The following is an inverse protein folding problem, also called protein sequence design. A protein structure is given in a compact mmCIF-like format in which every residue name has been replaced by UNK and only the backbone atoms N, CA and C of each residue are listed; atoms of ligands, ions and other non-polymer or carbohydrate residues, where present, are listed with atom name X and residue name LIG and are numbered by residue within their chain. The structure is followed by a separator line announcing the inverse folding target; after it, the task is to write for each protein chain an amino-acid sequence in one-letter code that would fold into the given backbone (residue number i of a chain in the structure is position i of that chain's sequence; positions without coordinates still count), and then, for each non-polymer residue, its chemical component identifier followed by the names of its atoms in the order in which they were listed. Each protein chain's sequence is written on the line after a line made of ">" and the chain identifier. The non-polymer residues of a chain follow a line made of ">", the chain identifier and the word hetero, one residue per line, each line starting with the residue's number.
data_IF_999656492213
#
_entry.id   IF_999656492213
#
_cell.length_a   1.000
_cell.length_b   1.000
_cell.length_c   1.000
_cell.angle_alpha   90.00
_cell.angle_beta   90.00
_cell.angle_gamma   90.00
#
_symmetry.space_group_name_H-M   'P 1'
#
loop_
_entity.id
_entity.type
_entity.pdbx_description
1 polymer ?
#
# COMPACT_ATOMS: atom_id res chain seq x y z
N UNK A 1 -56.40 17.24 -2.00
CA UNK A 1 -55.79 16.14 -1.26
C UNK A 1 -54.56 16.05 -2.33
N UNK A 2 -53.10 16.86 -2.23
CA UNK A 2 -51.90 17.05 -3.58
C UNK A 2 -51.17 16.10 -2.87
N UNK A 3 -51.57 15.30 -3.46
CA UNK A 3 -50.00 13.93 -3.34
C UNK A 3 -48.90 14.75 -3.85
N UNK A 4 -47.82 15.19 -2.39
CA UNK A 4 -46.48 15.50 -2.56
C UNK A 4 -45.65 14.48 -2.84
N UNK A 5 -45.31 14.48 -3.91
CA UNK A 5 -43.88 13.73 -4.58
C UNK A 5 -43.16 14.32 -4.11
N UNK A 6 -42.33 13.54 -3.04
CA UNK A 6 -41.02 13.29 -2.48
C UNK A 6 -39.98 13.28 -3.41
N UNK A 7 -39.21 14.21 -3.85
CA UNK A 7 -37.89 14.21 -4.60
C UNK A 7 -37.14 13.71 -4.68
N UNK A 8 -37.04 12.39 -4.18
CA UNK A 8 -35.83 11.54 -4.00
C UNK A 8 -34.41 12.59 -4.81
N UNK A 9 -33.43 12.82 -4.24
CA UNK A 9 -32.29 13.65 -5.17
C UNK A 9 -31.81 12.13 -5.51
N UNK A 10 -31.92 12.33 -6.63
CA UNK A 10 -31.42 11.57 -7.99
C UNK A 10 -29.74 11.86 -7.96
N UNK A 11 -29.03 11.49 -7.09
CA UNK A 11 -27.79 11.29 -6.71
C UNK A 11 -26.86 10.30 -8.09
N UNK A 12 -26.69 10.55 -8.99
CA UNK A 12 -25.66 9.53 -9.90
C UNK A 12 -24.52 8.31 -9.12
N UNK A 13 -25.02 6.95 -9.54
CA UNK A 13 -24.88 5.94 -9.01
C UNK A 13 -23.16 5.97 -9.01
N UNK A 14 -22.55 6.85 -9.69
CA UNK A 14 -20.66 6.53 -9.30
C UNK A 14 -20.00 7.53 -8.46
N UNK A 15 -20.42 8.27 -7.46
CA UNK A 15 -19.89 8.91 -6.93
C UNK A 15 -19.84 8.64 -5.45
N UNK A 16 -20.88 7.76 -4.44
CA UNK A 16 -21.09 7.41 -3.40
C UNK A 16 -20.41 6.40 -2.87
N UNK A 17 -19.16 5.51 -3.57
CA UNK A 17 -18.75 4.88 -3.31
C UNK A 17 -16.80 4.83 -3.37
N UNK A 18 -16.31 5.83 -3.56
CA UNK A 18 -15.09 5.81 -3.34
C UNK A 18 -14.57 6.39 -2.57
N UNK A 19 -15.06 7.28 -1.23
CA UNK A 19 -15.12 7.83 -0.06
C UNK A 19 -14.59 7.21 0.86
N UNK A 20 -15.38 5.70 0.76
CA UNK A 20 -15.10 4.51 1.88
C UNK A 20 -13.51 3.38 2.06
N UNK A 21 -12.81 3.85 0.14
CA UNK A 21 -11.97 3.45 0.44
C UNK A 21 -10.54 3.97 1.16
N UNK A 22 -9.56 3.83 1.44
CA UNK A 22 -8.02 4.64 2.44
C UNK A 22 -7.11 3.75 2.29
N UNK A 23 -6.15 4.58 1.43
CA UNK A 23 -4.67 4.37 1.25
C UNK A 23 -4.21 4.40 2.60
N UNK A 24 -3.40 2.69 2.62
CA UNK A 24 -2.42 3.55 3.43
C UNK A 24 -0.80 3.64 3.09
N UNK A 25 0.08 4.26 3.60
CA UNK A 25 1.57 4.25 2.91
C UNK A 25 1.86 4.66 3.81
N UNK A 26 3.58 5.27 4.03
CA UNK A 26 4.34 6.09 4.55
C UNK A 26 4.54 7.88 3.36
N UNK A 27 4.31 7.05 2.26
CA UNK A 27 4.26 8.67 1.73
C UNK A 27 5.46 9.01 1.00
N UNK A 28 6.46 7.69 1.08
CA UNK A 28 7.68 7.90 0.71
C UNK A 28 7.87 7.92 -0.77
N UNK A 29 9.14 8.88 -2.14
CA UNK A 29 8.99 8.88 -3.39
C UNK A 29 9.09 7.49 -3.82
N UNK A 30 8.53 7.62 -4.85
CA UNK A 30 8.47 6.17 -5.86
C UNK A 30 7.13 5.61 -5.85
N UNK A 31 6.94 4.36 -5.45
CA UNK A 31 5.72 3.62 -5.64
C UNK A 31 4.62 4.38 -4.57
N UNK A 32 5.06 4.76 -3.19
CA UNK A 32 4.24 5.22 -2.45
C UNK A 32 3.54 6.73 -2.72
N UNK A 33 4.26 7.60 -3.95
CA UNK A 33 4.01 8.79 -3.66
C UNK A 33 2.62 8.58 -5.23
N UNK A 34 3.37 7.81 -6.11
CA UNK A 34 2.53 7.64 -7.27
C UNK A 34 1.22 6.75 -6.47
N UNK A 35 1.10 5.89 -5.77
CA UNK A 35 -0.27 5.33 -5.29
C UNK A 35 -0.70 6.86 -4.69
N UNK A 36 -0.65 7.46 -4.28
CA UNK A 36 -0.96 8.83 -3.56
C UNK A 36 -1.51 9.66 -4.37
N UNK A 37 -0.73 9.86 -5.20
CA UNK A 37 -1.40 10.82 -6.79
C UNK A 37 -2.92 9.95 -7.25
N UNK A 38 -2.61 8.96 -7.37
CA UNK A 38 -3.98 8.05 -7.69
C UNK A 38 -4.69 8.34 -7.28
N UNK A 39 -4.56 7.66 -5.58
CA UNK A 39 -5.73 7.62 -4.55
C UNK A 39 -6.41 9.22 -4.75
N UNK A 40 -5.84 10.39 -4.69
CA UNK A 40 -6.10 11.49 -4.47
C UNK A 40 -6.89 11.92 -5.96
N UNK A 41 -6.17 11.78 -7.18
CA UNK A 41 -7.04 11.82 -8.25
C UNK A 41 -8.57 10.98 -8.28
N UNK A 42 -8.16 9.85 -8.11
CA UNK A 42 -9.89 9.07 -7.69
C UNK A 42 -10.91 9.27 -6.60
N UNK A 43 -10.43 10.19 -5.94
CA UNK A 43 -11.42 10.73 -4.89
C UNK A 43 -11.13 9.82 -3.83
N UNK A 44 -9.87 8.78 -3.60
CA UNK A 44 -10.04 8.32 -2.38
C UNK A 44 -9.30 9.30 -0.76
N UNK A 45 -9.63 8.26 0.34
CA UNK A 45 -8.93 9.17 1.02
C UNK A 45 -7.49 8.38 1.52
N UNK A 46 -6.66 9.25 2.25
CA UNK A 46 -5.44 8.48 2.20
C UNK A 46 -5.10 9.02 3.88
N UNK A 47 -3.98 7.95 4.25
CA UNK A 47 -3.50 7.49 5.59
C UNK A 47 -1.66 7.74 4.90
N UNK A 48 -1.22 8.99 5.46
CA UNK A 48 0.43 8.63 5.05
C UNK A 48 1.28 8.79 6.69
N UNK A 49 1.46 7.31 6.85
CA UNK A 49 2.38 7.13 7.98
C UNK A 49 3.60 7.61 8.04
N UNK A 50 4.21 8.16 8.99
CA UNK A 50 4.96 9.13 9.66
C UNK A 50 5.45 8.86 10.92
N UNK A 51 6.66 9.18 11.39
CA UNK A 51 7.37 9.40 12.70
C UNK A 51 8.23 10.77 12.40
N UNK A 52 9.09 11.04 13.73
CA UNK A 52 9.66 12.43 13.89
C UNK A 52 10.92 12.27 13.13
N UNK A 53 11.42 12.78 12.69
CA UNK A 53 12.77 12.94 12.01
C UNK A 53 12.45 11.67 10.62
N UNK A 54 11.69 11.44 9.91
CA UNK A 54 11.40 10.66 9.01
C UNK A 54 11.62 11.24 7.41
N UNK A 55 13.17 11.52 7.13
CA UNK A 55 13.36 12.27 6.05
C UNK A 55 13.36 11.64 4.44
N UNK A 56 12.39 10.73 4.38
CA UNK A 56 12.01 9.90 3.42
C UNK A 56 11.06 10.34 2.68
N UNK A 57 10.29 10.95 3.31
CA UNK A 57 8.55 11.61 3.18
C UNK A 57 8.60 12.44 2.15
N UNK A 58 7.77 12.30 0.89
CA UNK A 58 7.09 13.23 0.22
C UNK A 58 6.19 13.99 -0.25
N UNK A 59 4.97 13.00 0.66
CA UNK A 59 3.61 13.16 0.63
C UNK A 59 3.40 13.37 1.98
N UNK A 60 2.51 14.49 2.04
CA UNK A 60 1.78 15.38 3.29
C UNK A 60 0.34 14.84 3.43
N UNK A 61 -0.41 14.44 2.25
CA UNK A 61 -2.13 14.44 2.56
C UNK A 61 -2.45 13.11 3.48
N UNK A 62 -3.13 13.37 4.64
CA UNK A 62 -3.72 12.21 5.29
C UNK A 62 -2.30 12.17 6.08
N UNK A 63 -1.38 12.92 6.38
CA UNK A 63 -0.59 12.51 7.67
C UNK A 63 -0.94 12.03 9.17
N UNK A 64 -0.49 10.83 9.32
CA UNK A 64 -0.50 10.97 10.68
C UNK A 64 0.76 10.18 11.19
N UNK A 65 1.56 10.98 11.81
CA UNK A 65 2.50 11.24 12.80
C UNK A 65 2.62 10.44 13.78
N UNK A 66 3.01 8.96 14.52
CA UNK A 66 3.29 8.05 15.17
C UNK A 66 4.43 8.60 16.44
N UNK A 67 3.58 8.79 17.54
CA UNK A 67 4.69 8.95 18.37
C UNK A 67 5.30 7.63 18.70
N UNK A 68 6.76 7.83 19.48
CA UNK A 68 7.78 6.70 19.80
C UNK A 68 7.23 5.45 20.75
N UNK A 69 5.70 6.20 21.58
CA UNK A 69 4.88 5.16 21.92
C UNK A 69 4.15 4.51 20.95
N UNK A 70 3.59 4.87 20.06
CA UNK A 70 2.53 4.38 19.36
C UNK A 70 3.58 3.39 17.90
N UNK A 71 4.77 3.72 17.74
CA UNK A 71 5.79 2.91 17.29
C UNK A 71 6.33 1.85 17.36
N UNK A 72 6.26 1.16 19.13
CA UNK A 72 6.56 0.38 19.85
C UNK A 72 5.19 -0.83 19.80
N UNK A 73 3.92 -0.60 18.93
CA UNK A 73 3.06 -1.60 18.71
C UNK A 73 3.95 -2.44 17.36
N UNK A 74 4.49 -1.63 16.43
CA UNK A 74 5.05 -2.66 15.64
C UNK A 74 6.68 -3.14 15.46
N UNK A 75 6.89 -3.32 16.87
CA UNK A 75 8.02 -3.37 17.54
C UNK A 75 8.33 -4.87 17.10
N UNK A 76 9.79 -4.95 16.44
CA UNK A 76 10.49 -6.59 15.84
C UNK A 76 11.82 -6.38 16.04
N UNK A 77 12.06 -7.51 16.55
CA UNK A 77 14.16 -7.95 16.17
C UNK A 77 14.23 -7.41 15.14
N UNK A 78 15.40 -6.54 14.74
CA UNK A 78 16.18 -6.77 13.15
C UNK A 78 16.25 -8.27 12.91
N UNK A 79 16.97 -8.78 14.24
CA UNK A 79 17.84 -10.62 13.91
C UNK A 79 16.43 -10.94 12.83
N UNK A 80 15.18 -11.03 13.87
CA UNK A 80 14.03 -11.43 13.04
C UNK A 80 13.71 -11.18 11.66
N UNK A 81 13.61 -9.60 11.38
CA UNK A 81 13.40 -9.02 10.38
C UNK A 81 14.70 -9.85 8.90
N UNK A 82 15.36 -9.71 9.84
CA UNK A 82 16.66 -10.20 8.53
C UNK A 82 16.99 -11.87 8.54
N UNK A 83 16.42 -12.81 9.41
CA UNK A 83 15.58 -13.99 8.71
C UNK A 83 14.54 -14.19 8.12
N UNK A 84 13.78 -13.36 8.47
CA UNK A 84 12.67 -14.02 7.52
C UNK A 84 12.43 -13.02 5.65
N UNK A 85 13.48 -12.06 5.84
CA UNK A 85 14.05 -11.43 4.57
C UNK A 85 14.80 -12.25 3.98
N UNK A 86 15.89 -13.12 4.19
CA UNK A 86 16.95 -13.53 3.93
C UNK A 86 18.27 -12.45 4.23
N UNK A 87 18.44 -11.57 4.98
CA UNK A 87 19.17 -10.52 4.46
C UNK A 87 19.39 -9.44 5.59
N UNK A 88 20.65 -9.41 5.68
CA UNK A 88 21.32 -8.03 6.96
C UNK A 88 21.02 -6.80 6.25
N UNK A 89 20.03 -6.45 7.77
CA UNK A 89 19.85 -4.75 7.79
C UNK A 89 20.73 -4.30 8.82
N UNK A 90 21.16 -3.24 8.18
CA UNK A 90 22.15 -2.15 9.09
C UNK A 90 21.25 -1.50 10.24
N UNK A 91 22.30 -2.18 12.15
CA UNK A 91 21.52 -1.60 13.36
C UNK A 91 21.52 0.01 12.93
N UNK A 92 20.25 0.41 12.47
CA UNK A 92 20.51 2.15 12.52
C UNK A 92 18.80 2.49 13.39
N UNK A 93 18.78 3.26 14.66
CA UNK A 93 17.29 3.58 15.03
C UNK A 93 16.56 3.97 13.66
N UNK A 94 17.02 4.52 12.84
CA UNK A 94 15.61 5.25 11.31
C UNK A 94 15.55 4.00 10.85
N UNK A 95 16.42 2.78 10.94
CA UNK A 95 15.74 1.64 9.73
C UNK A 95 14.73 0.75 11.00
N UNK A 96 15.21 0.69 12.65
CA UNK A 96 13.72 0.09 13.08
C UNK A 96 12.33 1.05 13.11
N UNK A 97 12.49 2.50 13.29
CA UNK A 97 11.55 3.56 13.27
C UNK A 97 10.59 3.33 11.75
N UNK A 98 11.36 2.92 10.31
CA UNK A 98 10.20 2.77 9.77
C UNK A 98 10.28 1.04 9.42
N UNK A 99 10.79 0.36 9.89
CA UNK A 99 10.17 -1.09 10.45
C UNK A 99 8.85 -1.12 11.14
N UNK A 100 8.77 -0.47 12.10
CA UNK A 100 7.86 -0.15 13.38
C UNK A 100 6.59 0.55 11.86
N UNK A 101 6.75 1.81 11.05
CA UNK A 101 5.56 2.32 10.65
C UNK A 101 5.09 1.54 9.66
N UNK A 102 5.83 0.82 8.97
CA UNK A 102 5.46 -0.14 8.11
C UNK A 102 4.26 -1.07 8.57
N UNK A 103 4.26 -1.30 9.96
CA UNK A 103 3.56 -2.53 10.96
C UNK A 103 2.27 -1.66 11.13
N UNK A 104 2.50 -0.26 10.88
CA UNK A 104 1.00 0.36 11.37
C UNK A 104 0.43 0.63 9.47
N UNK A 105 0.93 0.58 8.99
CA UNK A 105 0.68 0.90 7.40
C UNK A 105 -0.38 -0.15 7.02
N UNK A 106 0.58 -1.56 7.39
CA UNK A 106 0.01 -2.94 6.60
C UNK A 106 -1.49 -3.75 8.06
N UNK A 107 -1.07 -3.32 8.89
CA UNK A 107 -2.47 -3.86 10.25
C UNK A 107 -3.18 -4.00 9.99
N UNK A 108 -4.10 -2.72 9.48
CA UNK A 108 -5.62 -2.50 9.36
C UNK A 108 -6.03 -2.74 7.84
N UNK A 109 -4.99 -3.33 6.94
CA UNK A 109 -5.43 -3.23 5.35
C UNK A 109 -5.51 -4.97 5.40
N UNK A 110 -6.79 -5.00 4.58
CA UNK A 110 -6.75 -6.17 4.02
C UNK A 110 -6.26 -6.65 2.43
N UNK A 111 -5.92 -5.86 1.73
CA UNK A 111 -5.50 -6.00 0.41
C UNK A 111 -3.78 -5.27 0.42
N UNK A 112 -2.89 -5.42 -0.09
CA UNK A 112 -1.85 -4.47 -0.01
C UNK A 112 -0.91 -5.11 -1.41
N UNK A 113 -0.64 -3.66 -2.11
CA UNK A 113 0.02 -3.55 -3.61
C UNK A 113 1.32 -3.34 -3.29
N UNK A 114 2.12 -3.94 -3.82
CA UNK A 114 3.78 -3.69 -3.36
C UNK A 114 4.24 -3.56 -5.43
N UNK A 115 4.91 -2.28 -5.30
CA UNK A 115 6.00 -2.88 -6.29
C UNK A 115 7.47 -2.66 -5.92
N UNK A 116 8.17 -3.62 -6.71
CA UNK A 116 9.17 -4.14 -6.52
C UNK A 116 9.68 -4.77 -7.42
N UNK A 117 10.87 -6.17 -6.77
CA UNK A 117 11.36 -7.11 -7.25
C UNK A 117 10.90 -8.07 -6.98
N UNK A 118 10.75 -9.34 -7.05
CA UNK A 118 10.89 -10.52 -6.17
C UNK A 118 12.30 -11.07 -6.80
N UNK A 119 12.37 -11.52 -5.39
CA UNK A 119 14.06 -12.30 -5.35
C UNK A 119 13.74 -13.72 -6.00
N UNK A 120 14.47 -14.53 -6.13
CA UNK A 120 15.06 -16.21 -6.54
C UNK A 120 14.07 -16.76 -5.42
N UNK A 121 14.67 -16.45 -3.92
CA UNK A 121 14.58 -16.95 -2.56
C UNK A 121 12.77 -16.58 -2.17
N UNK A 122 11.80 -15.87 -3.11
CA UNK A 122 10.48 -15.66 -3.35
C UNK A 122 10.22 -14.59 -2.16
N UNK A 123 11.52 -13.37 -1.82
CA UNK A 123 11.15 -12.09 -1.07
C UNK A 123 10.78 -11.04 -1.48
N UNK A 124 10.66 -9.97 -1.29
CA UNK A 124 10.46 -8.55 -2.27
C UNK A 124 11.74 -7.95 -1.57
N UNK A 125 12.64 -7.34 -2.55
CA UNK A 125 13.78 -6.53 -2.62
C UNK A 125 13.47 -4.85 -1.66
N UNK A 126 14.79 -4.80 -0.64
CA UNK A 126 14.14 -3.70 -0.04
C UNK A 126 13.33 -3.66 1.11
N UNK A 127 13.59 -2.22 2.09
CA UNK A 127 12.64 -2.25 3.32
C UNK A 127 11.21 -2.73 3.01
N UNK A 128 10.65 -2.40 1.12
CA UNK A 128 9.46 -3.07 1.46
C UNK A 128 8.99 -4.20 1.10
N UNK A 129 10.22 -5.59 1.18
CA UNK A 129 9.90 -6.60 1.51
C UNK A 129 9.46 -7.10 3.10
N UNK A 130 9.30 -5.81 3.67
CA UNK A 130 9.04 -6.19 5.32
C UNK A 130 7.33 -5.85 5.58
N UNK A 131 6.85 -5.33 4.33
CA UNK A 131 5.37 -5.25 4.11
C UNK A 131 4.59 -6.01 3.48
N UNK A 132 5.93 -6.74 2.92
CA UNK A 132 5.44 -7.54 1.85
C UNK A 132 4.68 -9.29 3.08
N UNK A 133 6.26 -9.39 4.14
CA UNK A 133 6.33 -10.28 4.64
C UNK A 133 5.28 -10.08 5.68
N UNK A 134 4.75 -9.20 6.34
CA UNK A 134 3.25 -8.85 6.85
C UNK A 134 2.27 -8.70 6.30
N UNK A 135 2.12 -9.03 5.14
CA UNK A 135 1.20 -8.78 4.52
C UNK A 135 0.87 -10.67 4.58
N UNK A 136 1.64 -11.07 3.91
CA UNK A 136 1.59 -12.77 4.03
C UNK A 136 0.90 -13.23 5.63
N UNK A 137 1.81 -13.16 6.51
CA UNK A 137 1.63 -13.83 7.70
C UNK A 137 0.49 -13.26 8.30
N UNK A 138 -0.56 -12.02 7.78
CA UNK A 138 -1.87 -11.94 8.18
C UNK A 138 -2.79 -12.32 7.40
N UNK A 139 -2.46 -13.10 6.29
CA UNK A 139 -3.34 -13.63 5.20
C UNK A 139 -4.13 -12.19 4.49
N UNK A 140 -3.16 -11.06 4.19
CA UNK A 140 -3.54 -10.07 3.07
C UNK A 140 -3.62 -10.82 2.16
N UNK A 141 -4.73 -9.90 1.09
CA UNK A 141 -4.47 -9.91 -0.20
C UNK A 141 -3.20 -9.45 -0.70
N UNK A 142 -1.99 -10.18 -0.96
CA UNK A 142 -0.72 -9.57 -1.33
C UNK A 142 -0.85 -9.90 -3.26
N UNK A 143 -0.30 -8.56 -3.73
CA UNK A 143 -0.03 -8.73 -5.28
C UNK A 143 1.19 -7.36 -5.14
N UNK A 144 2.01 -8.28 -5.78
CA UNK A 144 3.66 -7.46 -6.09
C UNK A 144 3.90 -7.36 -7.47
N UNK A 145 3.58 -5.83 -8.09
CA UNK A 145 4.73 -5.68 -9.45
C UNK A 145 6.18 -6.05 -9.17
N UNK A 146 6.28 -7.48 -10.20
CA UNK A 146 7.38 -6.99 -10.49
C UNK A 146 7.98 -6.05 -12.05
N UNK A 147 8.98 -4.82 -11.42
CA UNK A 147 9.44 -4.13 -12.94
C UNK A 147 10.56 -4.93 -13.52
N UNK A 148 11.30 -6.25 -13.10
CA UNK A 148 12.07 -6.81 -13.71
C UNK A 148 11.48 -7.38 -14.52
N UNK A 149 10.02 -8.40 -14.25
CA UNK A 149 8.98 -9.05 -15.17
C UNK A 149 8.52 -8.28 -16.24
N UNK A 150 8.13 -7.34 -15.40
CA UNK A 150 6.68 -5.88 -15.99
C UNK A 150 5.58 -6.52 -15.40
N UNK A 151 5.38 -7.59 -14.52
CA UNK A 151 4.20 -7.90 -14.30
C UNK A 151 3.59 -8.21 -13.13
N UNK A 152 2.51 -8.03 -12.55
CA UNK A 152 1.46 -8.31 -11.43
C UNK A 152 1.67 -9.93 -10.71
N UNK A 153 2.21 -10.33 -9.77
CA UNK A 153 2.35 -11.43 -9.08
C UNK A 153 0.92 -11.56 -7.72
N UNK A 154 0.80 -12.65 -7.61
CA UNK A 154 -0.34 -12.73 -6.39
C UNK A 154 0.31 -13.64 -5.35
N UNK A 155 0.18 -13.41 -4.15
CA UNK A 155 0.82 -14.83 -2.99
C UNK A 155 -0.43 -15.77 -2.94
N UNK A 156 -0.02 -16.84 -3.33
CA UNK A 156 -1.26 -17.79 -2.98
C UNK A 156 -0.78 -18.88 -3.03
N UNK A 157 -0.84 -19.81 -1.86
CA UNK A 157 -0.52 -21.18 -1.93
C UNK A 157 1.08 -21.55 -1.43
N UNK A 158 2.02 -20.30 -1.12
CA UNK A 158 3.38 -20.59 -0.80
C UNK A 158 4.03 -20.42 -1.91
N UNK A 159 3.15 -19.59 -3.27
CA UNK A 159 3.67 -19.22 -4.70
C UNK A 159 3.48 -17.72 -5.11
N UNK A 160 4.04 -17.59 -6.12
CA UNK A 160 3.66 -16.13 -7.16
C UNK A 160 2.99 -16.83 -8.20
N UNK A 161 1.90 -16.08 -8.03
CA UNK A 161 1.06 -16.48 -9.51
C UNK A 161 0.81 -15.44 -10.16
N UNK A 162 0.59 -15.43 -11.66
CA UNK A 162 0.71 -13.49 -12.67
C UNK A 162 -0.94 -13.92 -12.11
N UNK A 163 -0.83 -12.01 -12.13
CA UNK A 163 -2.80 -12.18 -11.42
C UNK A 163 -2.84 -10.97 -12.30
N UNK A 164 -3.87 -9.71 -12.17
CA UNK A 164 -4.69 -8.83 -12.42
C UNK A 164 -5.28 -8.30 -11.59
N UNK A 165 -4.49 -7.53 -10.12
CA UNK A 165 -5.28 -7.04 -9.22
C UNK A 165 -5.96 -5.91 -9.76
N UNK A 166 -7.04 -5.83 -8.56
CA UNK A 166 -8.10 -4.80 -8.38
C UNK A 166 -8.62 -4.50 -6.76
N UNK A 167 -8.54 -2.96 -6.62
CA UNK A 167 -8.76 -2.77 -5.23
C UNK A 167 -10.31 -3.27 -5.18
N UNK A 168 -10.32 -3.61 -4.15
CA UNK A 168 -11.75 -4.12 -3.62
C UNK A 168 -11.77 -3.81 -2.24
N UNK A 169 -11.02 -3.56 -1.26
CA UNK A 169 -11.42 -3.56 0.11
C UNK A 169 -10.92 -2.41 0.48
N UNK A 170 -11.94 -2.04 1.53
CA UNK A 170 -12.15 -0.80 2.12
C UNK A 170 -11.02 0.37 2.52
N UNK A 171 -9.58 -0.67 3.44
CA UNK A 171 -8.43 -0.13 3.93
C UNK A 171 -7.38 -1.23 2.81
N UNK A 172 -6.73 -0.33 2.53
CA UNK A 172 -5.68 -1.20 1.42
C UNK A 172 -4.60 -0.23 1.96
N UNK A 173 -3.29 -1.13 1.33
CA UNK A 173 -2.08 -0.11 1.61
C UNK A 173 -1.28 -0.62 0.22
N UNK A 174 -0.25 0.69 0.08
CA UNK A 174 0.03 0.82 -1.07
C UNK A 174 1.69 0.89 -0.99
N UNK A 175 2.34 0.38 -1.06
CA UNK A 175 4.13 0.20 -0.64
C UNK A 175 4.69 0.12 -1.80
N UNK A 176 6.33 0.40 -1.81
CA UNK A 176 6.73 -0.11 -2.87
C UNK A 176 8.72 0.34 -2.96
N UNK A 177 8.93 0.32 -4.12
CA UNK A 177 10.78 1.13 -4.19
C UNK A 177 10.24 2.60 -4.43
N UNK A 178 11.89 3.07 -4.12
CA UNK A 178 11.81 4.07 -4.04
C UNK A 178 12.38 4.74 -5.46
N UNK A 179 12.86 3.96 -6.14
CA UNK A 179 12.86 3.79 -7.86
C UNK A 179 12.00 3.49 -8.75
N UNK A 180 10.76 3.90 -8.96
CA UNK A 180 9.95 3.57 -9.30
C UNK A 180 10.21 3.97 -11.05
N UNK A 181 10.06 2.73 -12.01
CA UNK A 181 10.21 2.56 -13.10
C UNK A 181 8.82 3.23 -14.12
N UNK A 182 8.80 3.01 -15.58
CA UNK A 182 7.62 3.65 -16.14
C UNK A 182 6.59 2.11 -16.50
N UNK A 183 7.16 1.38 -16.32
CA UNK A 183 6.41 0.20 -16.26
C UNK A 183 5.64 0.24 -14.62
N UNK A 184 6.35 0.53 -14.13
CA UNK A 184 5.45 0.03 -12.44
C UNK A 184 4.67 1.41 -12.10
N UNK A 185 5.01 2.56 -12.32
CA UNK A 185 3.80 3.81 -12.53
C UNK A 185 2.56 3.21 -13.19
N UNK A 186 2.88 2.96 -14.72
CA UNK A 186 1.50 2.51 -15.28
C UNK A 186 1.06 1.37 -14.74
N UNK A 187 1.24 0.55 -13.79
CA UNK A 187 1.03 -0.94 -13.33
C UNK A 187 0.20 -0.09 -12.24
N UNK A 188 0.62 1.06 -11.74
CA UNK A 188 -0.54 1.28 -10.55
C UNK A 188 -1.46 2.08 -11.19
N UNK A 189 -1.14 3.09 -12.18
CA UNK A 189 -2.87 3.89 -12.71
C UNK A 189 -3.55 2.90 -13.62
N UNK A 190 -3.00 1.66 -14.47
CA UNK A 190 -3.84 0.68 -14.33
C UNK A 190 -4.91 -0.30 -13.21
N UNK A 191 -4.17 -0.20 -11.80
CA UNK A 191 -4.65 -0.73 -11.06
C UNK A 191 -5.78 0.26 -10.36
N UNK A 192 -5.44 1.52 -10.49
CA UNK A 192 -6.44 2.71 -10.20
C UNK A 192 -7.67 2.29 -11.28
N UNK A 193 -7.48 2.16 -11.95
CA UNK A 193 -8.24 2.64 -13.93
C UNK A 193 -9.16 1.36 -13.53
N UNK A 194 -8.62 0.23 -13.06
CA UNK A 194 -9.08 -1.58 -13.05
C UNK A 194 -10.43 -1.25 -12.42
N UNK A 195 -10.41 -0.08 -11.30
CA UNK A 195 -10.98 -0.55 -10.23
C UNK A 195 -12.39 0.65 -9.97
N UNK A 196 -11.93 2.18 -10.26
CA UNK A 196 -12.56 2.85 -9.98
C UNK A 196 -12.46 3.62 -11.39
N UNK A 197 -11.67 3.61 -12.52
CA UNK A 197 -12.27 4.28 -13.76
C UNK A 197 -14.00 3.79 -13.80
N UNK A 198 -14.21 5.08 -15.00
CA UNK A 198 -15.79 4.86 -15.02
C UNK A 198 -16.04 3.57 -16.35
N UNK A 199 -16.89 2.55 -15.66
CA UNK A 199 -17.23 1.42 -16.46
C UNK A 199 -18.44 2.30 -17.42
N UNK A 200 -18.24 2.65 -18.60
CA UNK A 200 -18.62 3.22 -19.83
C UNK A 200 -19.73 2.12 -19.95
#
# INVERSE_FOLDING_TARGET
>A
MQLVEDRRDSELPGLRNRARFTLHSGGARGAEAAFGEMAERYGLAEITFSFEGHTNRVRSRGLRMLTDSELRAGDVSLRYVSHRLKRVFPEDPQVNKVLQSIWHQIKPCQQVFVIGSIQQDGTVRGGTGWGAELARRWKCELNVFDQVQSQWFKWENQEWKPSKPVIKSPRFAGTGTKHLESAGLKAIEDLYERSFGSQD
#
